data_IF_955240881297
#
_entry.id   IF_955240881297
#
_cell.length_a   1.000
_cell.length_b   1.000
_cell.length_c   1.000
_cell.angle_alpha   90.00
_cell.angle_beta   90.00
_cell.angle_gamma   90.00
#
_symmetry.space_group_name_H-M   'P 1'
#
loop_
_entity.id
_entity.type
_entity.pdbx_description
1 polymer ?
#
# COMPACT_ATOMS: atom_id res chain seq x y z
N UNK A 1 -5.48 -4.41 10.52
CA UNK A 1 -4.86 -4.67 9.41
C UNK A 1 -3.33 -3.57 8.97
N UNK A 2 -2.58 -3.86 8.05
CA UNK A 2 -1.81 -3.07 7.70
C UNK A 2 -2.41 -2.40 6.55
N UNK A 3 -1.85 -0.72 6.38
CA UNK A 3 -2.34 0.61 5.63
C UNK A 3 -2.24 -0.31 4.30
N UNK A 4 -1.62 -0.71 3.50
CA UNK A 4 -1.55 -1.25 1.88
C UNK A 4 -3.26 -1.93 1.94
N UNK A 5 -3.11 -3.20 2.10
CA UNK A 5 -4.03 -3.94 2.80
C UNK A 5 -5.21 -3.80 3.08
N UNK A 6 -5.37 -2.93 3.66
CA UNK A 6 -6.66 -2.19 4.38
C UNK A 6 -7.28 -1.18 3.03
N UNK A 7 -6.53 -0.56 2.18
CA UNK A 7 -6.65 -0.28 1.19
C UNK A 7 -7.00 -1.18 -0.17
N UNK A 8 -6.60 -1.72 -0.51
CA UNK A 8 -6.77 -2.77 -1.76
C UNK A 8 -7.94 -3.64 -1.38
N UNK A 9 -8.17 -4.13 0.26
CA UNK A 9 -10.02 -5.00 0.40
C UNK A 9 -10.61 -3.51 0.69
N UNK A 10 -10.96 -2.55 0.89
CA UNK A 10 -11.81 -1.70 0.92
C UNK A 10 -11.99 -1.14 -0.32
N UNK A 11 -11.12 -1.02 -1.31
CA UNK A 11 -11.18 -0.63 -2.62
C UNK A 11 -12.11 -1.57 -3.74
N UNK A 12 -11.39 -2.53 -3.25
CA UNK A 12 -12.12 -4.27 -4.04
C UNK A 12 -13.89 -4.43 -3.39
N UNK A 13 -13.77 -3.87 -1.94
CA UNK A 13 -15.48 -4.34 -1.75
C UNK A 13 -16.09 -2.80 -2.12
N UNK A 14 -15.75 -1.35 -2.10
CA UNK A 14 -16.29 -0.44 -2.89
C UNK A 14 -16.74 -0.66 -4.09
N UNK A 15 -16.16 -1.05 -5.22
CA UNK A 15 -15.92 -1.52 -6.52
C UNK A 15 -16.86 -2.14 -6.56
N UNK A 16 -17.41 -3.07 -5.79
CA UNK A 16 -18.43 -4.42 -5.51
C UNK A 16 -19.62 -3.50 -4.81
N UNK A 17 -19.87 -2.97 -4.35
CA UNK A 17 -20.91 -2.11 -3.66
C UNK A 17 -20.88 -3.00 -2.39
N UNK A 18 -19.97 -3.67 -1.50
CA UNK A 18 -19.84 -4.44 -0.66
C UNK A 18 -19.63 -3.16 0.71
N UNK A 19 -19.14 -2.63 0.14
CA UNK A 19 -18.69 -1.66 1.81
C UNK A 19 -19.28 0.01 1.01
N UNK A 20 -19.71 1.04 1.50
CA UNK A 20 -19.39 2.52 1.01
C UNK A 20 -18.37 3.60 1.06
N UNK A 21 -17.73 3.41 1.77
CA UNK A 21 -16.09 4.51 2.40
C UNK A 21 -15.36 3.82 3.01
N UNK A 22 -13.77 4.01 2.49
CA UNK A 22 -12.45 4.08 3.06
C UNK A 22 -12.38 5.09 4.28
N UNK A 23 -12.15 5.10 5.40
CA UNK A 23 -11.71 5.58 6.51
C UNK A 23 -10.38 5.80 6.87
N UNK A 24 -9.52 6.94 6.97
CA UNK A 24 -7.58 7.00 6.70
C UNK A 24 -7.47 7.77 7.74
N UNK A 25 -6.48 7.65 8.28
CA UNK A 25 -5.39 8.55 8.96
C UNK A 25 -4.74 9.54 8.09
N UNK A 26 -3.67 9.77 8.52
CA UNK A 26 -2.38 10.58 7.61
C UNK A 26 -2.50 10.27 6.03
N UNK A 27 -2.98 10.83 5.27
CA UNK A 27 -3.13 10.53 3.81
C UNK A 27 -1.35 10.76 3.21
N UNK A 28 -0.82 11.73 4.20
CA UNK A 28 0.47 12.52 3.36
C UNK A 28 1.87 11.96 4.27
N UNK A 29 1.57 10.53 5.22
CA UNK A 29 2.51 10.03 5.46
C UNK A 29 3.22 9.22 4.37
N UNK A 30 4.61 9.07 4.27
CA UNK A 30 4.95 9.07 2.89
C UNK A 30 5.67 6.96 3.76
N UNK A 31 5.96 6.23 2.50
CA UNK A 31 6.59 4.97 3.20
C UNK A 31 7.32 4.33 1.73
N UNK A 32 8.51 3.99 1.93
CA UNK A 32 8.86 2.77 0.86
C UNK A 32 8.34 1.51 1.40
N UNK A 33 7.38 0.70 0.28
CA UNK A 33 6.96 -0.33 0.10
C UNK A 33 7.60 -1.44 -0.58
N UNK A 34 7.88 -2.17 -0.49
CA UNK A 34 8.56 -3.49 -1.19
C UNK A 34 7.86 -4.91 -1.32
N UNK A 35 7.93 -5.80 -1.91
CA UNK A 35 7.18 -7.12 -2.30
C UNK A 35 7.60 -7.54 -1.36
N UNK A 36 7.26 -8.12 -0.19
CA UNK A 36 7.58 -9.57 0.80
C UNK A 36 8.59 -11.04 -0.05
N UNK A 37 8.42 -11.17 -1.02
CA UNK A 37 8.52 -12.25 -1.84
C UNK A 37 10.77 -12.05 -2.07
N UNK A 38 10.24 -10.68 -2.37
CA UNK A 38 11.60 -10.06 -3.11
C UNK A 38 12.70 -9.74 -1.54
N UNK A 39 12.19 -9.86 -0.56
CA UNK A 39 12.77 -9.24 0.62
C UNK A 39 13.07 -10.95 1.47
N UNK A 40 12.58 -12.01 1.13
CA UNK A 40 12.82 -12.98 1.76
C UNK A 40 14.08 -13.78 0.74
N UNK A 41 13.97 -13.71 -0.55
CA UNK A 41 15.04 -13.75 -0.83
C UNK A 41 15.96 -12.95 -0.55
N UNK A 42 16.33 -11.96 -0.32
CA UNK A 42 17.71 -11.22 0.10
C UNK A 42 17.97 -11.80 1.35
N UNK A 43 17.01 -12.42 2.50
CA UNK A 43 17.24 -12.78 3.64
C UNK A 43 18.06 -14.29 3.17
N UNK A 44 17.73 -15.23 2.71
CA UNK A 44 18.40 -16.12 1.61
C UNK A 44 19.60 -15.94 1.17
N UNK A 45 20.18 -14.81 0.41
CA UNK A 45 21.06 -14.20 -0.17
C UNK A 45 22.30 -14.23 1.11
N UNK A 46 21.84 -12.77 1.87
CA UNK A 46 22.56 -12.76 2.85
C UNK A 46 23.33 -14.30 3.68
N UNK A 47 22.28 -15.21 3.62
CA UNK A 47 23.14 -16.36 4.37
C UNK A 47 24.38 -17.11 3.37
N UNK A 48 24.44 -16.45 2.14
CA UNK A 48 25.22 -17.29 1.25
C UNK A 48 26.70 -16.53 1.12
N UNK A 49 26.46 -15.47 2.25
CA UNK A 49 28.34 -14.68 1.80
C UNK A 49 29.04 -15.81 3.09
N UNK A 50 30.25 -15.66 2.84
CA UNK A 50 31.32 -16.54 3.25
C UNK A 50 31.50 -15.68 4.92
N UNK A 51 31.03 -14.45 5.07
CA UNK A 51 31.05 -13.47 6.27
C UNK A 51 29.84 -12.74 6.78
N UNK A 52 29.69 -12.69 8.27
CA UNK A 52 28.00 -12.69 8.17
C UNK A 52 28.11 -10.94 8.11
N UNK A 53 27.12 -9.93 7.77
CA UNK A 53 26.76 -8.96 7.70
C UNK A 53 25.63 -8.03 7.97
N UNK A 54 25.48 -6.82 8.07
CA UNK A 54 24.08 -5.79 8.24
C UNK A 54 23.22 -5.38 6.69
N UNK A 55 22.51 -5.14 6.75
CA UNK A 55 21.77 -5.17 5.58
C UNK A 55 20.52 -4.32 5.54
N UNK A 56 20.57 -3.42 5.15
CA UNK A 56 19.25 -1.98 4.72
C UNK A 56 18.63 -2.89 3.42
N UNK A 57 17.56 -3.41 3.76
CA UNK A 57 16.59 -3.76 2.49
C UNK A 57 15.37 -3.54 2.01
N UNK A 58 15.30 -2.69 1.46
CA UNK A 58 14.27 -1.47 1.20
C UNK A 58 14.27 -1.49 -0.71
N UNK A 59 13.16 -0.52 -0.98
CA UNK A 59 13.12 -0.15 -2.48
C UNK A 59 13.86 0.70 -2.63
N UNK A 60 14.32 1.78 -1.78
CA UNK A 60 14.66 3.01 -2.08
C UNK A 60 13.68 4.17 -3.04
N UNK A 61 12.66 3.73 -3.16
CA UNK A 61 11.65 4.60 -3.42
C UNK A 61 10.30 5.01 -2.57
N UNK A 62 9.78 6.02 -2.61
CA UNK A 62 8.74 6.55 -1.34
C UNK A 62 7.66 6.85 -1.88
N UNK A 63 6.60 6.57 -1.65
CA UNK A 63 5.18 7.11 -1.83
C UNK A 63 4.31 7.42 -0.68
N UNK A 64 3.11 8.27 -1.19
CA UNK A 64 2.42 8.60 0.30
C UNK A 64 1.60 7.72 0.29
N UNK A 65 0.62 7.50 0.93
CA UNK A 65 -0.47 7.07 1.37
C UNK A 65 -1.76 7.40 0.49
N UNK A 66 -2.03 8.88 0.15
CA UNK A 66 -2.37 9.21 -0.64
C UNK A 66 -2.17 8.34 -2.56
N UNK A 67 -1.18 8.47 -2.76
CA UNK A 67 -0.81 7.90 -4.52
C UNK A 67 -0.96 6.55 -4.37
N UNK A 68 -1.37 5.88 -3.23
CA UNK A 68 -1.29 4.37 -2.94
C UNK A 68 -3.02 4.03 -3.04
N UNK A 69 -3.91 4.73 -2.30
CA UNK A 69 -5.02 5.17 -2.95
C UNK A 69 -5.67 5.74 -3.96
N UNK A 70 -5.06 6.40 -4.53
CA UNK A 70 -5.88 6.95 -6.08
C UNK A 70 -5.08 5.70 -6.77
N UNK A 71 -3.60 4.89 -6.79
CA UNK A 71 -3.65 4.03 -7.95
C UNK A 71 -4.46 3.00 -7.61
N UNK A 72 -4.58 2.74 -6.36
CA UNK A 72 -5.38 1.06 -5.89
C UNK A 72 -7.22 1.38 -6.62
N UNK A 73 -7.52 2.97 -6.29
CA UNK A 73 -9.25 3.83 -7.17
C UNK A 73 -8.86 2.89 -8.90
N UNK A 74 -8.00 3.36 -9.03
CA UNK A 74 -7.79 3.45 -10.51
C UNK A 74 -7.54 2.47 -11.11
N UNK A 75 -6.93 1.71 -10.83
CA UNK A 75 -6.96 0.09 -11.00
C UNK A 75 -8.08 -0.59 -10.86
N UNK A 76 -8.84 -0.49 -10.00
CA UNK A 76 -10.18 -0.54 -9.78
C UNK A 76 -11.43 -0.07 -10.71
N UNK A 77 -11.06 1.00 -11.54
CA UNK A 77 -12.13 2.06 -12.22
C UNK A 77 -12.37 2.55 -11.77
N UNK A 78 -12.58 3.05 -10.54
CA UNK A 78 -13.25 3.77 -9.95
C UNK A 78 -12.29 5.37 -9.25
N UNK A 79 -11.38 6.44 -10.64
CA UNK A 79 -10.98 6.86 -10.17
C UNK A 79 -11.20 8.29 -9.20
N UNK A 80 -11.03 8.53 -8.26
CA UNK A 80 -11.04 9.31 -7.48
C UNK A 80 -10.17 11.06 -7.34
N UNK A 81 -11.32 11.81 -6.95
CA UNK A 81 -10.18 12.94 -6.75
C UNK A 81 -10.94 14.11 -5.28
N UNK A 82 -9.66 14.30 -4.62
CA UNK A 82 -9.68 14.83 -3.10
C UNK A 82 -10.60 16.14 -3.54
N UNK A 83 -11.20 16.78 -2.24
CA UNK A 83 -11.98 17.64 -1.72
C UNK A 83 -11.90 18.25 -0.45
N UNK A 84 -11.77 19.27 -0.30
CA UNK A 84 -11.68 19.79 1.22
C UNK A 84 -9.96 19.77 1.69
N UNK A 85 -9.80 19.90 3.04
CA UNK A 85 -8.55 20.06 3.41
C UNK A 85 -8.63 19.29 4.73
N UNK A 86 -7.25 18.74 5.21
CA UNK A 86 -6.90 18.37 6.86
C UNK A 86 -7.84 17.36 6.78
N UNK A 87 -8.61 17.53 7.93
CA UNK A 87 -9.60 16.39 8.80
C UNK A 87 -11.06 16.11 7.76
N UNK A 88 -11.34 17.80 6.76
CA UNK A 88 -12.64 17.40 6.24
C UNK A 88 -11.95 17.16 4.85
N UNK A 89 -11.27 16.80 4.35
CA UNK A 89 -10.85 16.29 3.50
C UNK A 89 -11.42 14.69 2.75
N UNK A 90 -11.93 14.70 1.91
CA UNK A 90 -12.56 13.54 1.31
C UNK A 90 -12.23 12.78 -0.01
N UNK A 91 -11.79 12.11 -0.25
CA UNK A 91 -11.91 11.05 -1.58
C UNK A 91 -13.17 10.99 -2.67
N UNK A 92 -13.63 11.84 -3.44
CA UNK A 92 -14.87 11.35 -4.34
C UNK A 92 -14.52 10.31 -5.80
N UNK A 93 -15.59 9.52 -5.77
CA UNK A 93 -15.52 8.63 -7.01
C UNK A 93 -15.88 9.63 -7.85
N UNK A 94 -15.32 9.69 -8.89
CA UNK A 94 -15.30 10.57 -10.40
C UNK A 94 -16.77 9.76 -11.60
N UNK A 95 -16.36 8.51 -11.16
CA UNK A 95 -17.64 7.73 -11.94
C UNK A 95 -19.00 7.89 -11.53
N UNK A 96 -19.16 8.12 -10.06
CA UNK A 96 -20.43 8.02 -9.28
C UNK A 96 -20.89 9.54 -8.56
N UNK A 97 -19.75 9.77 -8.29
CA UNK A 97 -19.83 10.96 -7.41
C UNK A 97 -19.51 11.02 -6.10
N UNK A 98 -19.96 9.96 -5.80
CA UNK A 98 -19.96 9.02 -4.21
C UNK A 98 -18.66 9.53 -3.71
N UNK A 99 -18.63 9.52 -2.33
CA UNK A 99 -17.68 10.02 -1.10
C UNK A 99 -17.20 8.85 -1.06
N UNK A 100 -15.94 7.74 -1.06
CA UNK A 100 -15.48 6.90 -1.30
C UNK A 100 -13.98 6.93 -0.43
N UNK A 101 -13.58 8.00 0.18
CA UNK A 101 -12.59 8.21 0.96
C UNK A 101 -12.93 9.41 2.01
N UNK A 102 -12.69 9.34 3.49
CA UNK A 102 -12.91 9.88 4.39
C UNK A 102 -11.84 10.08 5.83
N UNK A 103 -11.39 11.08 6.17
CA UNK A 103 -10.08 10.83 7.21
C UNK A 103 -10.76 10.84 8.59
N UNK A 104 -10.55 9.77 9.32
CA UNK A 104 -11.25 9.96 11.12
C UNK A 104 -9.99 10.16 11.56
N UNK A 105 -9.86 10.64 12.89
CA UNK A 105 -9.00 11.16 13.66
C UNK A 105 -8.45 10.57 14.49
N UNK A 106 -9.62 9.00 14.37
CA UNK A 106 -9.23 7.93 15.58
C UNK A 106 -8.02 7.09 14.61
N UNK A 107 -7.76 6.98 13.64
CA UNK A 107 -6.63 6.34 12.91
C UNK A 107 -5.43 7.95 13.09
N UNK A 108 -4.71 8.36 13.73
CA UNK A 108 -3.83 8.97 13.70
C UNK A 108 -3.33 8.32 14.79
N UNK A 109 -1.81 8.67 14.46
CA UNK A 109 -0.62 7.94 15.95
C UNK A 109 -0.16 9.26 16.69
N UNK A 110 -0.71 8.92 17.85
CA UNK A 110 0.16 10.34 18.60
C UNK A 110 2.21 10.32 18.35
N UNK A 111 2.15 9.14 17.62
CA UNK A 111 3.95 9.22 17.35
C UNK A 111 3.69 8.59 16.36
N UNK A 112 3.51 9.54 15.14
CA UNK A 112 3.55 8.92 13.58
C UNK A 112 5.13 9.19 12.77
N UNK A 113 5.23 8.00 12.55
CA UNK A 113 6.82 8.26 11.55
C UNK A 113 6.43 8.70 10.31
N UNK A 114 6.28 10.04 9.91
CA UNK A 114 6.31 11.03 8.68
C UNK A 114 6.93 10.03 7.25
N UNK A 115 7.88 10.04 7.22
CA UNK A 115 8.43 9.54 6.69
C UNK A 115 9.74 8.46 6.60
N UNK A 116 9.57 6.98 5.58
CA UNK A 116 10.85 5.73 6.02
C UNK A 116 11.43 5.72 4.27
N UNK A 117 12.66 5.79 3.86
CA UNK A 117 13.35 5.86 3.20
C UNK A 117 14.62 4.68 3.03
N UNK A 118 14.72 3.74 2.90
CA UNK A 118 15.72 2.89 2.76
C UNK A 118 16.87 3.10 1.56
N UNK A 119 18.15 3.02 1.89
CA UNK A 119 19.20 3.08 1.10
C UNK A 119 20.02 1.76 0.69
N UNK A 120 19.46 0.75 -0.24
CA UNK A 120 19.75 -0.75 -0.33
C UNK A 120 21.05 -0.63 -1.40
N UNK A 121 21.74 0.20 -0.83
CA UNK A 121 23.20 0.62 -2.07
C UNK A 121 24.50 -0.14 -1.38
N UNK A 122 23.78 -1.05 -0.47
CA UNK A 122 25.24 -2.45 0.37
C UNK A 122 24.54 -3.35 0.25
N UNK A 123 23.48 -3.39 -0.02
CA UNK A 123 22.94 -4.95 -0.41
C UNK A 123 23.21 -5.25 -1.72
N UNK A 124 22.57 -4.28 -2.89
CA UNK A 124 23.57 -4.04 -4.13
C UNK A 124 24.59 -4.56 -4.52
N UNK A 125 25.82 -3.21 -3.77
CA UNK A 125 26.98 -3.73 -4.09
C UNK A 125 27.56 -5.15 -3.96
N UNK A 126 27.12 -5.49 -2.60
CA UNK A 126 27.51 -6.70 -1.61
C UNK A 126 27.26 -8.32 -2.48
N UNK A 127 25.74 -8.19 -2.43
CA UNK A 127 25.22 -9.37 -3.26
C UNK A 127 24.48 -9.37 -3.97
N UNK A 128 24.59 -8.34 -4.81
CA UNK A 128 23.51 -7.96 -6.28
C UNK A 128 22.32 -7.87 -6.47
N UNK A 129 21.67 -7.69 -4.99
CA UNK A 129 20.40 -7.66 -4.71
C UNK A 129 19.62 -6.58 -4.86
N UNK A 130 18.59 -6.71 -5.72
CA UNK A 130 17.46 -5.40 -5.96
C UNK A 130 16.08 -5.86 -6.00
N UNK A 131 15.53 -4.88 -5.35
CA UNK A 131 14.28 -5.44 -5.79
C UNK A 131 13.40 -5.18 -7.25
N UNK A 132 12.67 -6.35 -7.48
CA UNK A 132 11.68 -6.70 -8.58
C UNK A 132 10.87 -6.09 -8.70
N UNK A 133 9.48 -5.87 -7.65
CA UNK A 133 8.24 -5.75 -7.88
C UNK A 133 8.45 -4.16 -7.52
N UNK A 134 7.90 -3.23 -8.24
CA UNK A 134 8.03 -1.59 -7.96
C UNK A 134 6.21 -1.46 -7.16
N UNK A 135 6.57 -0.25 -6.98
CA UNK A 135 5.48 0.23 -6.04
C UNK A 135 4.25 0.12 -7.41
N UNK A 136 4.13 0.34 -8.50
CA UNK A 136 2.91 0.02 -9.06
C UNK A 136 2.49 -0.97 -9.62
N UNK A 137 3.27 -2.23 -9.85
CA UNK A 137 3.27 -3.31 -9.67
C UNK A 137 2.43 -4.20 -8.65
N UNK A 138 3.31 -3.65 -7.24
CA UNK A 138 2.79 -4.07 -5.88
C UNK A 138 1.51 -3.71 -6.15
N UNK A 139 0.80 -2.38 -6.01
CA UNK A 139 -0.59 -2.14 -5.78
C UNK A 139 -1.26 -2.95 -6.77
N UNK A 140 -1.16 -3.16 -8.29
CA UNK A 140 -1.85 -4.05 -9.08
C UNK A 140 -2.03 -5.74 -8.29
N UNK A 141 -0.59 -5.58 -8.12
CA UNK A 141 -0.59 -7.30 -7.35
C UNK A 141 -1.46 -7.63 -6.32
N UNK A 142 -1.74 -6.51 -5.19
CA UNK A 142 -2.49 -6.64 -4.21
C UNK A 142 -4.01 -6.61 -4.76
N UNK A 143 -4.54 -5.27 -5.51
CA UNK A 143 -5.64 -5.08 -5.69
C UNK A 143 -6.43 -6.79 -6.48
N UNK A 144 -5.53 -6.63 -7.45
CA UNK A 144 -6.20 -8.00 -8.12
C UNK A 144 -6.38 -8.95 -7.34
N UNK A 145 -5.57 -9.14 -6.47
CA UNK A 145 -5.06 -10.50 -4.91
C UNK A 145 -6.92 -10.17 -4.55
N UNK A 146 -7.12 -9.07 -3.99
CA UNK A 146 -8.58 -8.63 -3.11
C UNK A 146 -9.44 -8.87 -3.85
N UNK A 147 -9.80 -8.72 -5.31
CA UNK A 147 -11.03 -9.08 -5.96
C UNK A 147 -10.99 -10.45 -6.17
N UNK A 148 -10.22 -11.11 -6.64
CA UNK A 148 -10.08 -12.54 -6.59
C UNK A 148 -10.70 -13.33 -5.78
N UNK A 149 -10.33 -12.79 -4.10
CA UNK A 149 -10.79 -13.30 -3.20
C UNK A 149 -12.54 -12.84 -2.69
N UNK A 150 -12.93 -11.67 -3.41
CA UNK A 150 -14.18 -11.34 -3.58
C UNK A 150 -15.09 -12.15 -4.51
N UNK A 151 -14.50 -12.85 -5.43
CA UNK A 151 -15.16 -14.22 -6.37
C UNK A 151 -15.15 -15.68 -5.44
N UNK A 152 -14.51 -15.94 -4.17
CA UNK A 152 -14.48 -16.91 -3.59
C UNK A 152 -16.06 -16.99 -2.43
N UNK A 153 -16.47 -18.44 -3.33
CA UNK A 153 -17.86 -18.62 -2.91
C UNK A 153 -18.24 -18.48 -1.16
N UNK A 154 -17.16 -18.55 -0.24
CA UNK A 154 -16.97 -19.07 0.77
C UNK A 154 -16.33 -17.64 1.49
N UNK A 155 -16.22 -16.46 1.04
CA UNK A 155 -16.25 -14.70 1.44
C UNK A 155 -17.07 -14.75 2.43
N UNK A 156 -16.73 -14.36 3.67
CA UNK A 156 -17.03 -13.48 4.75
C UNK A 156 -16.27 -12.60 4.54
N UNK A 157 -17.90 -11.61 4.75
CA UNK A 157 -17.47 -10.00 4.95
C UNK A 157 -16.77 -10.07 6.51
N UNK A 158 -15.96 -9.99 7.34
CA UNK A 158 -15.04 -10.18 8.41
C UNK A 158 -13.84 -9.77 9.04
N UNK A 159 -12.92 -10.19 7.94
CA UNK A 159 -11.48 -9.92 8.36
C UNK A 159 -10.89 -9.08 7.89
#
# INVERSE_FOLDING_TARGET
TFVTRKITMAVARIAKGLQECLFMGNLDARRDWGYAKDYVRMMWMMLQQPEPDDYVVATGEMHTVREFIERAFELAGHPIVWKGKGIDEIGVDTTNGKTVVRIDPRYFRPAEVEQLLGDPSKAKRKLGWEPEVKFEQLVKIMVDADFRLLENPHYEKGF
#
